data_IF_588223225041
#
_entry.id   IF_588223225041
#
_cell.length_a   1.000
_cell.length_b   1.000
_cell.length_c   1.000
_cell.angle_alpha   90.00
_cell.angle_beta   90.00
_cell.angle_gamma   90.00
#
_symmetry.space_group_name_H-M   'P 1'
#
loop_
_entity.id
_entity.type
_entity.pdbx_description
1 polymer ?
#
# COMPACT_ATOMS: atom_id res chain seq x y z
N UNK A 1 -63.09 -18.11 -47.31
CA UNK A 1 -61.68 -17.95 -46.82
C UNK A 1 -61.89 -17.03 -46.44
N UNK A 2 -62.32 -16.32 -45.33
CA UNK A 2 -61.70 -16.52 -44.06
C UNK A 2 -60.33 -15.66 -44.10
N UNK A 3 -60.37 -14.20 -43.42
CA UNK A 3 -60.16 -14.62 -41.55
C UNK A 3 -59.80 -13.13 -41.67
N UNK A 4 -60.86 -13.09 -40.29
CA UNK A 4 -61.09 -11.19 -39.14
C UNK A 4 -59.35 -11.82 -38.81
N UNK A 5 -58.62 -10.50 -38.93
CA UNK A 5 -57.29 -10.53 -37.86
C UNK A 5 -58.00 -9.68 -37.15
N UNK A 6 -58.70 -10.72 -35.77
CA UNK A 6 -58.87 -10.82 -34.01
C UNK A 6 -57.06 -10.16 -33.71
N UNK A 7 -57.25 -8.83 -32.71
CA UNK A 7 -56.83 -8.54 -31.80
C UNK A 7 -56.63 -9.63 -30.49
N UNK A 8 -55.54 -10.36 -30.40
CA UNK A 8 -55.60 -11.24 -28.87
C UNK A 8 -54.72 -9.66 -28.00
N UNK A 9 -55.57 -9.04 -26.91
CA UNK A 9 -55.60 -9.10 -26.34
C UNK A 9 -55.03 -10.07 -25.01
N UNK A 10 -53.69 -9.96 -24.56
CA UNK A 10 -53.45 -11.05 -23.61
C UNK A 10 -53.34 -9.89 -22.35
N UNK A 11 -53.14 -9.64 -21.16
CA UNK A 11 -53.13 -9.48 -20.27
C UNK A 11 -51.77 -10.44 -19.75
N UNK A 12 -50.52 -10.41 -20.15
CA UNK A 12 -49.36 -10.58 -19.55
C UNK A 12 -48.99 -10.06 -18.38
N UNK A 13 -49.63 -9.77 -17.08
CA UNK A 13 -48.74 -9.19 -15.63
C UNK A 13 -47.91 -9.96 -15.28
N UNK A 14 -46.75 -8.89 -15.93
CA UNK A 14 -45.75 -9.11 -15.38
C UNK A 14 -45.29 -9.28 -13.53
N UNK A 15 -45.77 -10.42 -13.06
CA UNK A 15 -45.05 -10.81 -11.71
C UNK A 15 -43.88 -10.50 -12.05
N UNK A 16 -42.97 -9.55 -12.09
CA UNK A 16 -42.02 -9.57 -11.47
C UNK A 16 -41.44 -10.40 -9.88
N UNK A 17 -41.36 -11.79 -10.05
CA UNK A 17 -41.06 -12.54 -8.63
C UNK A 17 -39.60 -11.54 -7.95
N UNK A 18 -40.12 -10.93 -7.08
CA UNK A 18 -38.70 -10.31 -6.26
C UNK A 18 -37.87 -11.25 -5.95
N UNK A 19 -36.71 -12.13 -6.23
CA UNK A 19 -35.82 -12.74 -5.70
C UNK A 19 -34.96 -12.40 -4.90
N UNK A 20 -35.41 -12.36 -3.34
CA UNK A 20 -33.93 -12.11 -2.48
C UNK A 20 -33.12 -12.32 -2.95
N UNK A 21 -32.17 -11.74 -2.95
CA UNK A 21 -30.35 -12.18 -2.97
C UNK A 21 -30.00 -12.58 -2.19
N UNK A 22 -30.74 -14.14 -1.71
CA UNK A 22 -30.37 -14.69 -0.49
C UNK A 22 -28.89 -14.65 -0.31
N UNK A 23 -28.30 -14.74 0.75
CA UNK A 23 -26.81 -14.79 1.49
C UNK A 23 -26.23 -16.05 1.84
N UNK A 24 -27.93 -17.17 2.51
CA UNK A 24 -27.36 -18.11 2.67
C UNK A 24 -26.91 -19.09 3.18
N UNK A 25 -25.86 -19.53 1.69
CA UNK A 25 -25.31 -20.59 1.11
C UNK A 25 -23.60 -20.40 1.61
N UNK A 26 -23.45 -19.36 2.87
CA UNK A 26 -21.93 -18.88 2.55
C UNK A 26 -21.04 -19.05 3.80
N UNK A 27 -22.27 -19.76 4.68
CA UNK A 27 -21.75 -20.19 6.29
C UNK A 27 -20.28 -20.55 6.42
N UNK A 28 -20.57 -21.73 5.69
CA UNK A 28 -19.04 -22.57 5.92
C UNK A 28 -18.19 -22.62 5.39
N UNK A 29 -17.69 -21.28 3.92
CA UNK A 29 -16.25 -20.85 3.43
C UNK A 29 -16.48 -19.69 4.25
N UNK A 30 -17.08 -18.92 5.80
CA UNK A 30 -16.87 -17.23 6.28
C UNK A 30 -16.10 -18.53 7.64
N UNK A 31 -16.18 -19.09 7.74
CA UNK A 31 -15.77 -20.21 9.50
C UNK A 31 -13.87 -20.04 9.01
N UNK A 32 -13.85 -20.76 7.96
CA UNK A 32 -12.30 -21.59 7.55
C UNK A 32 -11.74 -19.67 7.17
N UNK A 33 -11.97 -19.10 6.40
CA UNK A 33 -11.69 -17.42 6.12
C UNK A 33 -11.23 -16.92 7.33
N UNK A 34 -12.10 -17.03 8.43
CA UNK A 34 -11.74 -16.59 9.82
C UNK A 34 -10.25 -16.52 10.24
N UNK A 35 -10.38 -18.10 10.37
CA UNK A 35 -9.02 -18.75 10.64
C UNK A 35 -7.94 -18.66 9.63
N UNK A 36 -8.24 -18.47 8.60
CA UNK A 36 -6.85 -18.24 7.49
C UNK A 36 -6.51 -16.38 7.74
N UNK A 37 -7.56 -15.63 7.71
CA UNK A 37 -7.13 -14.68 8.23
C UNK A 37 -6.37 -14.23 9.75
N UNK A 38 -6.91 -15.36 10.79
CA UNK A 38 -5.89 -15.06 11.96
C UNK A 38 -4.88 -15.71 11.39
N UNK A 39 -4.13 -16.82 10.97
CA UNK A 39 -3.17 -17.20 10.84
C UNK A 39 -2.52 -16.36 10.29
N UNK A 40 -2.92 -15.50 9.05
CA UNK A 40 -1.62 -14.71 8.27
C UNK A 40 -1.24 -13.72 9.46
N UNK A 41 -2.33 -12.59 10.35
CA UNK A 41 -1.67 -12.05 10.70
C UNK A 41 -0.93 -12.68 12.47
N UNK A 42 -1.27 -13.79 12.56
CA UNK A 42 -0.53 -14.29 13.24
C UNK A 42 1.06 -14.53 13.04
N UNK A 43 1.56 -15.34 11.67
CA UNK A 43 2.34 -15.33 11.22
C UNK A 43 3.22 -13.76 10.54
N UNK A 44 2.46 -12.99 10.39
CA UNK A 44 2.94 -11.58 9.95
C UNK A 44 3.70 -10.64 11.04
N UNK A 45 2.97 -10.93 11.90
CA UNK A 45 3.06 -10.73 13.84
C UNK A 45 4.19 -11.03 14.09
N UNK A 46 4.79 -12.57 14.73
CA UNK A 46 5.73 -13.23 14.69
C UNK A 46 6.87 -12.85 13.92
N UNK A 47 6.69 -12.65 12.87
CA UNK A 47 7.99 -12.43 11.62
C UNK A 47 8.38 -10.81 11.86
N UNK A 48 7.46 -10.60 11.64
CA UNK A 48 7.88 -8.79 11.37
C UNK A 48 8.28 -8.44 12.83
N UNK A 49 7.78 -8.13 13.86
CA UNK A 49 7.74 -8.54 14.98
C UNK A 49 9.75 -8.74 15.73
N UNK A 50 10.16 -9.47 15.00
CA UNK A 50 12.10 -9.53 15.36
C UNK A 50 12.90 -8.99 14.45
N UNK A 51 11.78 -8.13 13.48
CA UNK A 51 12.56 -7.20 12.43
C UNK A 51 13.20 -5.84 12.94
N UNK A 52 13.88 -5.27 13.40
CA UNK A 52 14.29 -4.25 13.46
C UNK A 52 13.13 -3.13 12.58
N UNK A 53 13.36 -1.20 13.21
CA UNK A 53 12.86 -0.51 12.27
C UNK A 53 12.89 -0.07 11.11
N UNK A 54 12.07 -0.97 10.49
CA UNK A 54 11.78 -0.59 9.21
C UNK A 54 11.19 0.46 8.69
N UNK A 55 11.40 0.92 7.07
CA UNK A 55 10.66 1.95 6.29
C UNK A 55 10.21 1.51 5.23
N UNK A 56 8.81 1.48 4.70
CA UNK A 56 8.34 0.72 3.86
C UNK A 56 8.54 1.68 2.47
N UNK A 57 8.85 0.61 1.44
CA UNK A 57 8.87 1.72 0.14
C UNK A 57 7.35 0.93 -0.76
N UNK A 58 7.21 2.46 -1.27
CA UNK A 58 5.82 1.64 -2.62
C UNK A 58 6.14 2.57 -3.61
N UNK A 59 5.71 2.22 -4.92
CA UNK A 59 6.05 2.02 -6.41
C UNK A 59 5.66 1.44 -6.99
N UNK A 60 5.56 2.47 -8.31
CA UNK A 60 5.10 1.16 -9.66
C UNK A 60 5.86 0.17 -9.60
N UNK A 61 5.04 -1.16 -10.12
CA UNK A 61 5.26 -2.45 -10.48
C UNK A 61 5.93 -2.86 -11.48
N UNK A 62 5.62 -1.53 -12.43
CA UNK A 62 6.20 -1.00 -14.36
C UNK A 62 7.33 -0.62 -14.03
N UNK A 63 7.80 0.09 -13.62
CA UNK A 63 9.26 1.04 -13.12
C UNK A 63 10.15 0.22 -14.33
N UNK A 64 10.78 0.29 -15.47
CA UNK A 64 12.32 -0.57 -15.85
C UNK A 64 13.03 -0.23 -15.00
N UNK A 65 14.22 -1.12 -15.22
CA UNK A 65 15.47 -1.09 -14.26
C UNK A 65 16.36 0.38 -14.92
N UNK A 66 16.44 0.60 -16.15
CA UNK A 66 17.24 1.85 -16.34
C UNK A 66 16.60 3.21 -16.21
N UNK A 67 14.92 3.14 -16.17
CA UNK A 67 14.65 4.46 -15.18
C UNK A 67 15.05 5.02 -14.18
N UNK A 68 15.37 6.26 -14.00
CA UNK A 68 15.92 7.28 -12.97
C UNK A 68 15.04 6.96 -11.51
N UNK A 69 14.02 7.19 -11.77
CA UNK A 69 13.39 6.38 -10.05
C UNK A 69 13.61 5.12 -9.63
N UNK A 70 13.88 4.07 -10.60
CA UNK A 70 14.33 2.86 -10.09
C UNK A 70 15.57 2.99 -9.54
N UNK A 71 16.28 3.76 -10.16
CA UNK A 71 18.05 3.79 -9.82
C UNK A 71 17.48 4.97 -8.36
N UNK A 72 16.70 5.52 -8.20
CA UNK A 72 16.68 6.57 -7.14
C UNK A 72 16.28 5.47 -6.03
N UNK A 73 14.82 4.75 -6.18
CA UNK A 73 14.67 4.01 -5.68
C UNK A 73 15.93 2.61 -4.61
N UNK A 74 16.85 2.24 -5.78
CA UNK A 74 17.66 2.09 -5.12
C UNK A 74 18.48 2.48 -4.06
N UNK A 75 19.04 3.63 -4.91
CA UNK A 75 20.09 4.43 -3.37
C UNK A 75 19.21 4.93 -2.52
N UNK A 76 17.95 5.48 -2.33
CA UNK A 76 17.46 5.69 -1.01
C UNK A 76 17.42 4.22 -0.45
N UNK A 77 17.05 3.04 -0.78
CA UNK A 77 16.85 1.83 0.04
C UNK A 77 18.21 2.03 0.58
N UNK A 78 19.29 1.29 -0.05
CA UNK A 78 20.84 1.26 0.38
C UNK A 78 21.27 2.20 1.49
N UNK A 79 21.10 3.87 1.24
CA UNK A 79 21.32 5.16 2.28
C UNK A 79 20.37 4.88 3.48
N UNK A 80 19.10 4.34 3.53
CA UNK A 80 18.00 3.45 4.62
C UNK A 80 18.89 2.41 5.48
N UNK A 81 19.12 1.42 4.67
CA UNK A 81 19.58 0.10 5.43
C UNK A 81 21.35 0.70 6.19
N UNK A 82 22.11 1.75 5.42
CA UNK A 82 23.22 2.07 6.13
C UNK A 82 23.21 3.20 7.30
N UNK A 83 21.73 3.29 7.45
CA UNK A 83 21.84 3.97 8.58
C UNK A 83 20.79 3.31 9.63
N UNK A 84 20.99 1.82 9.65
CA UNK A 84 20.31 0.76 9.99
C UNK A 84 19.00 0.72 10.55
N UNK A 85 18.26 1.10 8.99
CA UNK A 85 17.01 0.74 8.97
C UNK A 85 16.49 -0.78 8.29
N UNK A 86 15.57 -1.28 8.16
CA UNK A 86 15.31 -2.46 7.43
C UNK A 86 14.39 -1.75 5.69
N UNK A 87 14.71 -2.52 4.77
CA UNK A 87 13.50 -1.98 3.88
C UNK A 87 12.37 -2.60 4.00
N UNK A 88 10.94 -2.25 3.68
CA UNK A 88 10.05 -3.10 3.44
C UNK A 88 9.51 -2.76 2.19
N UNK A 89 8.94 -4.10 1.26
CA UNK A 89 8.50 -4.04 0.26
C UNK A 89 6.75 -4.15 -0.32
N UNK A 90 6.25 -4.66 -1.26
CA UNK A 90 5.22 -5.30 -2.10
C UNK A 90 5.86 -6.87 -2.47
N UNK A 91 7.15 -6.56 -2.43
CA UNK A 91 8.10 -7.50 -3.38
C UNK A 91 8.09 -8.31 -4.40
N UNK A 92 7.39 -7.18 -5.35
CA UNK A 92 6.89 -7.55 -6.96
C UNK A 92 8.17 -6.74 -7.52
N UNK A 93 8.00 -6.47 -8.99
CA UNK A 93 9.09 -6.32 -9.92
C UNK A 93 8.86 -4.48 -9.34
N UNK A 94 9.68 -3.88 -10.20
CA UNK A 94 9.94 -2.51 -10.59
C UNK A 94 10.57 -2.06 -9.03
N UNK A 95 9.44 -0.72 -9.36
CA UNK A 95 10.42 -0.26 -7.90
C UNK A 95 10.49 -0.98 -6.96
N UNK A 96 9.29 -1.76 -6.34
CA UNK A 96 9.89 -2.89 -5.24
C UNK A 96 10.81 -3.83 -5.03
N UNK A 97 10.88 -3.87 -6.42
CA UNK A 97 12.34 -4.53 -6.92
C UNK A 97 13.56 -3.88 -6.80
N UNK A 98 13.83 -2.66 -6.98
CA UNK A 98 14.91 -1.62 -7.05
C UNK A 98 15.25 -1.62 -5.36
N UNK A 99 14.39 -0.98 -4.84
CA UNK A 99 13.87 -0.80 -3.17
C UNK A 99 14.41 -2.10 -2.55
N UNK A 100 14.26 -3.64 -2.84
CA UNK A 100 14.89 -4.81 -2.06
C UNK A 100 16.49 -5.10 -2.43
N UNK A 101 16.66 -4.73 -4.16
CA UNK A 101 17.81 -4.71 -4.32
C UNK A 101 19.05 -3.67 -3.68
N UNK A 102 18.47 -2.63 -3.65
CA UNK A 102 19.49 -1.92 -2.58
C UNK A 102 19.57 -2.03 -1.30
N UNK A 103 18.76 -2.72 0.00
CA UNK A 103 18.90 -2.64 0.87
C UNK A 103 19.58 -3.71 0.92
N UNK A 104 19.74 -5.07 -0.09
CA UNK A 104 20.34 -6.44 -0.07
C UNK A 104 21.51 -5.57 -0.49
N UNK A 105 22.15 -5.13 -1.74
CA UNK A 105 23.44 -3.85 -2.02
C UNK A 105 24.27 -3.32 -0.54
N UNK A 106 23.18 -2.91 0.63
CA UNK A 106 23.69 -2.09 1.42
C UNK A 106 23.57 -3.70 2.92
N UNK A 107 23.50 -4.86 2.37
CA UNK A 107 24.10 -5.89 3.59
C UNK A 107 22.51 -5.87 4.65
N UNK A 108 21.82 -5.18 4.17
CA UNK A 108 20.60 -4.67 5.05
C UNK A 108 19.73 -5.23 5.13
N UNK A 109 18.77 -5.76 6.29
CA UNK A 109 17.52 -6.38 6.11
C UNK A 109 16.37 -5.58 4.94
N UNK A 110 16.41 -6.64 4.05
CA UNK A 110 15.10 -6.38 3.16
C UNK A 110 14.01 -7.65 3.46
N UNK A 111 12.58 -7.02 3.27
CA UNK A 111 11.39 -7.42 3.43
C UNK A 111 10.46 -7.84 2.10
N UNK A 112 9.79 -8.46 1.88
CA UNK A 112 8.99 -8.99 1.24
C UNK A 112 7.58 -9.63 1.79
N UNK A 113 6.66 -8.34 1.54
CA UNK A 113 5.20 -9.23 1.62
C UNK A 113 4.08 -9.03 0.57
N UNK A 114 4.19 -9.71 -0.12
CA UNK A 114 3.92 -10.51 -1.50
C UNK A 114 2.49 -10.80 -1.53
N UNK A 115 1.76 -10.58 -2.36
CA UNK A 115 -0.01 -10.84 -2.49
C UNK A 115 -0.42 -11.93 -3.47
N UNK A 116 -0.90 -12.75 -3.21
CA UNK A 116 -1.48 -13.85 -4.21
C UNK A 116 -2.94 -13.01 -5.06
N UNK A 117 -2.29 -13.32 -6.31
CA UNK A 117 -3.20 -12.67 -7.66
C UNK A 117 -3.07 -13.61 -8.39
N UNK A 118 -4.20 -13.74 -9.06
CA UNK A 118 -4.58 -14.54 -10.21
C UNK A 118 -3.71 -14.82 -11.37
N UNK A 119 -2.98 -13.26 -11.84
CA UNK A 119 -1.91 -13.51 -12.57
C UNK A 119 -0.47 -13.48 -11.93
N UNK A 120 0.25 -14.61 -12.48
CA UNK A 120 1.80 -14.63 -11.65
C UNK A 120 2.73 -13.89 -11.49
N UNK A 121 2.60 -13.19 -10.18
CA UNK A 121 3.89 -12.20 -10.00
C UNK A 121 5.01 -13.04 -8.83
N UNK A 122 6.01 -13.47 -9.22
CA UNK A 122 6.96 -13.91 -8.65
C UNK A 122 7.57 -12.66 -7.70
N UNK A 123 7.60 -13.03 -5.99
CA UNK A 123 8.69 -12.34 -5.82
C UNK A 123 10.33 -11.89 -6.26
N UNK A 124 10.64 -10.91 -6.38
CA UNK A 124 11.69 -10.36 -6.24
C UNK A 124 13.11 -11.22 -5.75
N UNK A 125 14.28 -11.65 -6.23
CA UNK A 125 15.06 -12.25 -5.68
C UNK A 125 16.41 -11.29 -4.62
N UNK A 126 15.82 -10.26 -4.07
CA UNK A 126 16.72 -9.16 -3.04
C UNK A 126 15.85 -9.57 -2.12
N UNK A 127 14.76 -10.12 -1.92
CA UNK A 127 13.97 -10.14 -0.46
C UNK A 127 14.94 -11.47 -0.05
N UNK A 128 15.34 -11.22 1.38
CA UNK A 128 16.05 -12.17 2.55
C UNK A 128 15.16 -13.76 2.58
N UNK A 129 15.54 -14.72 2.17
CA UNK A 129 14.56 -16.01 2.42
C UNK A 129 13.95 -16.07 3.71
N UNK A 130 14.26 -15.58 4.87
CA UNK A 130 13.89 -15.74 5.55
C UNK A 130 12.65 -14.42 6.30
N UNK A 131 12.44 -14.08 4.88
CA UNK A 131 11.55 -12.45 4.82
C UNK A 131 10.53 -12.36 3.65
N UNK A 132 10.64 -13.13 3.44
CA UNK A 132 9.63 -13.49 2.37
C UNK A 132 8.24 -14.23 3.15
N UNK A 133 7.21 -12.98 3.03
CA UNK A 133 5.61 -13.19 3.47
C UNK A 133 5.02 -12.88 2.40
N UNK A 134 3.91 -14.45 1.92
CA UNK A 134 2.88 -13.98 1.09
C UNK A 134 1.73 -14.18 1.22
N UNK A 135 0.43 -13.15 1.38
CA UNK A 135 -0.52 -12.79 1.96
C UNK A 135 -1.79 -13.52 0.84
N UNK A 136 -3.42 -13.84 1.24
CA UNK A 136 -4.21 -13.94 0.28
C UNK A 136 -5.17 -12.95 0.57
N UNK A 137 -5.25 -12.25 1.56
CA UNK A 137 -5.96 -11.32 1.83
C UNK A 137 -4.72 -9.79 1.94
N UNK A 138 -5.26 -9.07 0.99
CA UNK A 138 -5.23 -7.31 1.25
C UNK A 138 -5.15 -6.70 2.44
N UNK A 139 -6.33 -6.67 3.75
CA UNK A 139 -6.13 -5.76 4.13
C UNK A 139 -5.61 -6.29 5.71
N UNK A 140 -4.83 -8.13 5.63
CA UNK A 140 -3.76 -8.44 6.17
C UNK A 140 -2.73 -7.43 6.15
N UNK A 141 -2.16 -8.01 5.05
CA UNK A 141 -1.18 -7.44 4.44
C UNK A 141 -0.52 -5.73 4.36
N UNK A 142 -2.19 -5.07 4.32
CA UNK A 142 -1.97 -3.69 4.90
C UNK A 142 -1.33 -3.50 6.24
N UNK A 143 -1.84 -3.84 6.90
CA UNK A 143 -1.55 -3.49 8.56
C UNK A 143 -0.15 -4.20 9.00
N UNK A 144 0.29 -4.54 8.02
CA UNK A 144 1.24 -5.64 8.07
C UNK A 144 2.65 -4.04 7.80
N UNK A 145 2.25 -3.63 6.63
CA UNK A 145 2.63 -2.34 6.13
C UNK A 145 3.20 -0.96 7.03
N UNK A 146 1.96 -1.17 7.43
CA UNK A 146 1.50 0.34 8.48
C UNK A 146 2.29 -0.33 9.91
N UNK A 147 1.98 -1.23 10.74
CA UNK A 147 1.99 -1.70 11.68
C UNK A 147 3.82 -2.03 12.14
N UNK A 148 4.93 -2.12 11.63
CA UNK A 148 6.11 -2.04 11.45
C UNK A 148 6.89 -1.47 10.96
N UNK A 149 6.34 0.11 9.92
CA UNK A 149 7.39 0.96 9.06
C UNK A 149 7.29 1.91 10.28
N UNK A 150 8.36 2.90 10.32
CA UNK A 150 8.66 3.99 10.48
C UNK A 150 8.94 4.95 9.79
N UNK A 151 8.08 4.25 8.77
CA UNK A 151 8.41 5.61 7.86
C UNK A 151 8.05 5.09 6.42
N UNK A 152 6.99 5.89 5.77
CA UNK A 152 6.72 5.76 4.42
C UNK A 152 7.82 6.62 2.82
N UNK A 153 8.44 5.79 2.27
CA UNK A 153 8.96 6.50 1.07
C UNK A 153 8.00 5.88 -0.07
N UNK A 154 7.43 6.84 -0.87
CA UNK A 154 6.01 6.85 -1.66
C UNK A 154 7.15 7.39 -2.80
N UNK A 155 7.64 6.08 -3.66
CA UNK A 155 8.03 6.72 -5.06
C UNK A 155 6.76 7.10 -5.91
N UNK A 156 7.16 7.29 -7.22
CA UNK A 156 6.09 7.25 -8.95
C UNK A 156 5.60 5.73 -8.81
N UNK A 157 4.21 6.03 -8.30
CA UNK A 157 3.34 4.83 -8.57
C UNK A 157 2.10 4.83 -9.14
N UNK A 158 1.18 3.65 -9.34
CA UNK A 158 -0.20 3.25 -9.86
C UNK A 158 -1.22 3.57 -8.47
N UNK A 159 -2.17 3.12 -9.12
CA UNK A 159 -2.99 3.00 -8.12
C UNK A 159 -2.84 2.48 -7.06
N UNK A 160 -2.09 1.27 -6.62
CA UNK A 160 -1.52 0.59 -5.80
C UNK A 160 -0.91 1.26 -4.72
N UNK A 161 0.12 2.13 -5.26
CA UNK A 161 0.86 3.26 -4.87
C UNK A 161 -0.37 4.58 -3.93
N UNK A 162 -1.37 4.83 -4.55
CA UNK A 162 -2.33 5.34 -4.33
C UNK A 162 -2.91 5.05 -2.77
N UNK A 163 -3.81 3.95 -2.98
CA UNK A 163 -3.82 3.19 -2.19
C UNK A 163 -3.45 3.20 -0.83
N UNK A 164 -2.19 2.64 -0.93
CA UNK A 164 -1.01 2.71 0.79
C UNK A 164 -0.91 4.04 1.18
N UNK A 165 -0.61 5.06 0.34
CA UNK A 165 -0.70 6.62 0.51
C UNK A 165 -1.49 6.88 1.57
N UNK A 166 -3.13 7.04 0.80
CA UNK A 166 -3.94 7.57 1.36
C UNK A 166 -4.21 6.94 2.49
N UNK A 167 -4.27 5.44 2.56
CA UNK A 167 -4.44 4.65 3.98
C UNK A 167 -3.86 5.12 4.94
N UNK A 168 -2.05 5.54 5.06
CA UNK A 168 -1.38 5.79 5.91
C UNK A 168 -1.77 6.79 6.23
N UNK A 169 -1.88 7.93 5.29
CA UNK A 169 -2.56 9.42 5.52
C UNK A 169 -3.79 9.43 6.26
N UNK A 170 -4.53 9.06 5.95
CA UNK A 170 -5.78 8.69 7.21
C UNK A 170 -5.77 8.42 8.23
N UNK A 171 -4.89 6.88 8.44
CA UNK A 171 -4.60 6.82 9.75
C UNK A 171 -3.97 7.72 10.75
N UNK A 172 -3.13 8.40 9.95
CA UNK A 172 -2.41 9.34 10.78
C UNK A 172 -3.37 10.74 11.43
N UNK A 173 -3.72 11.25 9.66
CA UNK A 173 -4.87 12.37 10.00
C UNK A 173 -6.02 11.77 10.95
N UNK A 174 -6.49 10.65 11.34
CA UNK A 174 -7.48 10.42 12.58
C UNK A 174 -7.23 9.65 13.68
N UNK A 175 -5.39 9.94 14.02
CA UNK A 175 -4.83 9.78 14.69
C UNK A 175 -5.00 8.12 15.26
N UNK A 176 -5.09 7.15 14.46
CA UNK A 176 -5.45 5.69 14.45
C UNK A 176 -4.06 4.89 14.86
N UNK A 177 -3.53 5.71 14.29
CA UNK A 177 -2.19 5.34 14.70
C UNK A 177 -0.85 6.57 14.60
N UNK A 178 -0.04 6.19 15.49
CA UNK A 178 1.35 7.51 15.85
C UNK A 178 2.04 8.14 14.39
N UNK A 179 1.85 9.36 14.75
CA UNK A 179 2.68 9.90 13.44
C UNK A 179 4.00 9.24 13.15
N UNK A 180 4.33 9.24 11.49
CA UNK A 180 5.74 8.66 11.33
C UNK A 180 5.79 9.70 10.19
N UNK A 181 6.93 9.58 9.63
CA UNK A 181 7.41 10.57 8.15
C UNK A 181 6.49 9.33 7.14
N UNK A 182 5.61 10.25 6.31
CA UNK A 182 5.49 10.43 4.82
C UNK A 182 6.06 10.85 3.92
N UNK A 183 6.78 10.23 3.00
CA UNK A 183 7.98 11.19 2.46
C UNK A 183 7.61 10.58 0.27
N UNK A 184 7.11 11.98 -0.22
CA UNK A 184 6.93 11.47 -1.71
C UNK A 184 8.15 11.73 -1.94
N UNK A 185 8.45 11.11 -3.02
CA UNK A 185 9.95 11.34 -4.07
C UNK A 185 9.59 11.48 -5.37
N UNK A 186 9.66 12.60 -5.82
CA UNK A 186 9.95 13.34 -7.37
C UNK A 186 8.68 14.25 -7.51
N UNK A 187 9.11 15.48 -6.73
CA UNK A 187 8.46 16.65 -7.13
C UNK A 187 7.38 16.69 -8.12
N UNK A 188 7.62 16.78 -9.41
CA UNK A 188 7.28 16.89 -10.70
C UNK A 188 5.89 15.75 -10.73
N UNK A 189 6.27 14.46 -10.29
CA UNK A 189 5.14 13.74 -10.77
C UNK A 189 3.96 13.89 -9.30
N UNK A 190 4.83 14.35 -8.37
CA UNK A 190 3.18 14.52 -7.30
C UNK A 190 2.44 15.87 -7.34
N UNK A 191 3.04 17.07 -8.08
CA UNK A 191 2.67 18.22 -8.43
C UNK A 191 1.25 18.17 -8.16
N UNK A 192 0.73 17.51 -9.34
CA UNK A 192 -0.53 17.52 -9.20
C UNK A 192 -1.71 16.88 -8.75
N UNK A 193 -1.24 16.22 -7.95
CA UNK A 193 -2.11 15.15 -7.23
C UNK A 193 -2.60 16.14 -5.67
N UNK A 194 -0.84 17.40 -5.48
CA UNK A 194 -0.76 17.66 -4.32
C UNK A 194 -1.73 19.43 -4.38
N UNK A 195 -1.39 20.00 -5.46
CA UNK A 195 -2.24 21.12 -6.03
C UNK A 195 -3.68 20.63 -5.80
N UNK A 196 -3.89 19.87 -6.25
CA UNK A 196 -5.42 19.51 -6.59
C UNK A 196 -5.82 18.90 -4.75
N UNK A 197 -4.81 18.58 -3.75
CA UNK A 197 -5.66 17.97 -2.51
C UNK A 197 -5.72 19.63 -1.91
N UNK A 198 -4.42 20.52 -2.09
CA UNK A 198 -4.28 21.64 -1.62
C UNK A 198 -5.68 22.85 -2.58
N UNK A 199 -5.57 23.10 -3.57
CA UNK A 199 -7.22 23.86 -4.42
C UNK A 199 -8.16 23.58 -4.09
N UNK A 200 -8.77 21.82 -4.04
CA UNK A 200 -9.93 20.91 -4.09
C UNK A 200 -10.25 20.96 -2.83
N UNK A 201 -9.26 20.06 -2.21
CA UNK A 201 -10.09 19.84 -0.91
C UNK A 201 -9.91 20.47 0.31
N UNK A 202 -8.82 21.39 0.51
CA UNK A 202 -8.27 22.49 1.31
C UNK A 202 -9.30 23.65 1.25
N UNK A 203 -9.13 24.28 -0.04
CA UNK A 203 -9.35 25.89 -0.34
C UNK A 203 -10.71 26.11 -0.48
N UNK A 204 -11.11 25.29 -1.65
CA UNK A 204 -12.40 25.25 -1.94
C UNK A 204 -13.47 24.55 -1.23
N UNK A 205 -13.17 23.38 -1.12
CA UNK A 205 -14.13 22.64 -0.45
C UNK A 205 -14.44 22.10 0.78
N UNK A 206 -13.27 22.61 1.25
CA UNK A 206 -13.00 22.55 3.34
C UNK A 206 -12.95 20.59 3.68
N UNK A 207 -12.85 20.41 2.76
CA UNK A 207 -12.65 19.09 3.47
C UNK A 207 -11.49 17.92 4.45
N UNK A 208 -10.28 18.78 4.26
CA UNK A 208 -9.30 18.90 5.24
C UNK A 208 -8.90 19.89 5.79
N UNK A 209 -8.01 20.03 7.29
CA UNK A 209 -7.36 20.88 7.78
C UNK A 209 -6.36 21.13 7.50
N UNK A 210 -5.22 22.86 7.13
CA UNK A 210 -4.42 22.89 7.16
C UNK A 210 -3.22 22.38 7.65
N UNK A 211 -3.14 21.83 8.53
CA UNK A 211 -2.18 20.92 9.33
C UNK A 211 -1.93 19.74 8.49
N UNK A 212 -2.98 19.30 8.36
CA UNK A 212 -3.03 17.62 7.69
C UNK A 212 -1.74 17.86 6.30
N UNK A 213 -1.77 18.49 5.33
CA UNK A 213 -0.73 18.76 4.16
C UNK A 213 0.62 18.94 5.03
N UNK A 214 1.05 18.95 6.16
CA UNK A 214 2.43 18.83 7.20
C UNK A 214 2.31 17.84 7.14
N UNK A 215 1.85 16.52 6.61
CA UNK A 215 1.83 14.80 7.23
C UNK A 215 2.33 14.77 6.48
N UNK A 216 2.71 15.35 4.79
CA UNK A 216 3.65 14.74 3.93
C UNK A 216 4.73 15.38 3.58
N UNK A 217 6.23 15.15 3.27
CA UNK A 217 7.05 15.90 2.44
C UNK A 217 7.21 15.24 1.46
N UNK A 218 8.03 16.40 0.22
CA UNK A 218 7.71 16.39 -1.03
C UNK A 218 9.38 16.74 -1.28
N UNK A 219 10.26 15.45 -2.09
CA UNK A 219 11.60 15.51 -1.92
C UNK A 219 11.96 15.00 -3.13
N UNK A 220 12.98 15.32 -3.74
CA UNK A 220 13.70 14.73 -4.98
C UNK A 220 15.22 13.76 -5.23
N UNK A 221 15.72 13.69 -3.97
CA UNK A 221 16.88 13.56 -4.01
C UNK A 221 17.19 12.11 -2.59
N UNK A 222 17.70 11.30 -2.90
CA UNK A 222 17.44 10.23 -2.01
C UNK A 222 18.24 10.43 -0.80
N UNK A 223 19.15 11.72 -0.66
CA UNK A 223 20.03 12.16 0.25
C UNK A 223 18.65 12.90 1.44
N UNK A 224 17.53 13.86 0.70
CA UNK A 224 16.45 14.75 1.29
C UNK A 224 15.90 13.60 1.94
N UNK A 225 14.93 12.46 1.33
CA UNK A 225 14.56 11.25 1.64
C UNK A 225 14.88 10.59 3.17
N UNK A 226 15.94 10.10 3.22
CA UNK A 226 16.68 9.35 4.04
C UNK A 226 16.49 10.74 5.38
N UNK A 227 16.73 11.65 5.13
CA UNK A 227 17.20 13.30 5.95
C UNK A 227 15.78 12.76 6.54
N UNK A 228 14.38 13.47 6.41
CA UNK A 228 13.54 13.32 6.59
C UNK A 228 13.12 12.32 7.67
N UNK A 229 13.48 11.22 7.26
CA UNK A 229 13.39 10.00 8.29
C UNK A 229 14.09 9.85 9.31
N UNK A 230 15.65 10.69 9.39
CA UNK A 230 15.99 10.82 10.73
C UNK A 230 15.58 11.80 11.34
N UNK A 231 15.71 12.96 10.57
CA UNK A 231 15.41 14.41 11.77
C UNK A 231 13.78 14.28 12.39
N UNK A 232 13.16 13.11 11.46
CA UNK A 232 12.03 12.68 12.49
C UNK A 232 12.30 12.19 13.56
N UNK A 233 13.04 11.12 13.99
CA UNK A 233 13.67 9.85 14.56
C UNK A 233 14.65 10.54 16.00
N UNK A 234 15.37 11.49 15.10
CA UNK A 234 16.44 12.90 16.08
C UNK A 234 15.22 13.27 17.23
N UNK A 235 13.77 13.59 16.76
CA UNK A 235 13.12 13.98 18.20
C UNK A 235 12.23 13.10 18.50
N UNK A 236 11.88 11.95 17.83
CA UNK A 236 10.76 10.50 18.22
C UNK A 236 11.55 9.39 18.73
N UNK A 237 11.21 8.91 19.76
CA UNK A 237 11.56 7.33 19.54
C UNK A 237 11.07 6.37 18.33
N UNK A 238 11.49 5.58 18.32
CA UNK A 238 10.74 4.12 17.09
C UNK A 238 10.08 3.51 18.55
N UNK A 239 8.93 2.87 17.57
CA UNK A 239 8.34 1.82 18.21
C UNK A 239 7.24 1.54 17.01
N UNK A 240 6.41 -0.11 17.53
CA UNK A 240 5.98 -0.15 16.18
C UNK A 240 4.43 0.52 16.44
N UNK A 241 3.87 0.95 14.86
CA UNK A 241 2.38 1.50 15.52
C UNK A 241 1.46 0.23 16.03
N UNK A 242 0.67 1.30 16.45
CA UNK A 242 -0.78 0.46 17.36
C UNK A 242 -0.31 -0.19 18.92
#
# INVERSE_FOLDING_TARGET
>A
MSNHHNLPSDDASDKKENKHKDWNQVKGSNSWMIFKVMSEFVEGFEKLTKIGPCVTLFGSARTPQDHQYYKLAEDIAYKLVSQGYGVITGGGPGIMEAANRGANKGKGTSVGLNIMLPFEQGANQYIDQDKLLTFDFFFVRKVMFVKYAQGFIVMPGGLGTLDELFEAYTLIQTKKIDRFPIVLVGSSFWKGLIDWIKETLLEKEKNISPEDLNLISIVDTADEAVKVIDEFYARYLLSPNF
#
